data_IF_877314415606
#
_entry.id   IF_877314415606
#
_cell.length_a   1.000
_cell.length_b   1.000
_cell.length_c   1.000
_cell.angle_alpha   90.00
_cell.angle_beta   90.00
_cell.angle_gamma   90.00
#
_symmetry.space_group_name_H-M   'P 1'
#
loop_
_entity.id
_entity.type
_entity.pdbx_description
1 polymer ?
#
# COMPACT_ATOMS: atom_id res chain seq x y z
N UNK A 1 10.79 2.28 13.24
CA UNK A 1 11.15 1.85 11.69
C UNK A 1 11.27 3.02 10.69
N UNK A 2 11.79 3.27 9.65
CA UNK A 2 10.99 4.10 8.61
C UNK A 2 9.81 3.92 7.94
N UNK A 3 8.94 4.45 7.75
CA UNK A 3 7.66 4.27 7.53
C UNK A 3 7.39 5.38 6.04
N UNK A 4 7.07 4.17 5.27
CA UNK A 4 7.03 5.62 3.56
C UNK A 4 5.21 5.62 3.64
N UNK A 5 4.95 7.03 3.13
CA UNK A 5 3.45 7.49 2.76
C UNK A 5 4.00 7.43 1.46
N UNK A 6 2.79 7.38 0.49
CA UNK A 6 2.13 7.58 -0.86
C UNK A 6 1.32 8.89 -0.92
N UNK A 7 1.48 9.95 -1.38
CA UNK A 7 0.84 11.39 -1.14
C UNK A 7 -0.29 10.74 -2.61
N UNK A 8 -1.59 10.94 -1.91
CA UNK A 8 -2.88 11.09 -3.01
C UNK A 8 -3.01 12.27 -3.68
N UNK A 9 -2.44 13.48 -2.85
CA UNK A 9 -2.40 15.18 -3.15
C UNK A 9 -1.82 15.92 -2.95
N UNK A 10 -1.29 16.79 -3.91
CA UNK A 10 -0.58 17.76 -3.88
C UNK A 10 -0.05 17.79 -2.30
N UNK A 11 1.08 18.03 -1.71
CA UNK A 11 1.46 18.38 -0.64
C UNK A 11 2.83 19.07 -0.18
N UNK A 12 3.11 20.91 0.47
CA UNK A 12 4.05 21.02 0.76
C UNK A 12 4.94 20.72 2.21
N UNK A 13 6.03 20.48 1.58
CA UNK A 13 6.82 19.56 3.00
C UNK A 13 7.03 21.04 3.52
N UNK A 14 6.90 20.76 5.42
CA UNK A 14 8.02 22.15 5.81
C UNK A 14 9.26 22.42 5.55
N UNK A 15 10.17 21.45 4.59
CA UNK A 15 11.09 22.39 3.54
C UNK A 15 11.13 23.16 2.43
N UNK A 16 9.71 23.41 2.37
CA UNK A 16 9.04 24.47 1.22
C UNK A 16 9.21 23.57 0.01
N UNK A 17 9.36 22.06 0.00
CA UNK A 17 9.12 21.05 -1.56
C UNK A 17 8.16 20.84 -1.52
N UNK A 18 7.38 21.02 -2.60
CA UNK A 18 6.08 20.47 -3.24
C UNK A 18 6.62 19.43 -3.87
N UNK A 19 5.39 18.66 -3.55
CA UNK A 19 5.51 17.01 -3.90
C UNK A 19 4.25 16.72 -4.50
N UNK A 20 4.25 15.99 -5.61
CA UNK A 20 3.05 15.67 -6.35
C UNK A 20 2.22 14.27 -5.83
N UNK A 21 1.07 14.30 -6.29
CA UNK A 21 0.35 13.35 -5.74
C UNK A 21 1.12 11.66 -6.64
N UNK A 22 0.83 10.80 -5.82
CA UNK A 22 1.73 9.60 -6.44
C UNK A 22 3.72 9.62 -5.84
N UNK A 23 3.76 10.72 -5.41
CA UNK A 23 4.94 10.65 -4.71
C UNK A 23 5.20 9.99 -3.35
N UNK A 24 6.20 8.85 -3.59
CA UNK A 24 6.67 8.43 -2.22
C UNK A 24 7.67 9.11 -1.83
N UNK A 25 7.42 9.26 0.01
CA UNK A 25 8.09 10.21 0.55
C UNK A 25 8.19 8.98 1.92
N UNK A 26 9.48 8.40 2.18
CA UNK A 26 9.96 7.85 3.43
C UNK A 26 10.51 8.34 4.38
N UNK A 27 9.85 8.31 5.63
CA UNK A 27 10.49 9.16 6.83
C UNK A 27 11.13 8.29 7.43
N UNK A 28 12.14 8.49 8.05
CA UNK A 28 13.18 7.70 8.83
C UNK A 28 12.41 7.30 10.36
N UNK A 29 10.99 8.04 10.62
CA UNK A 29 10.50 7.59 12.08
C UNK A 29 9.46 8.32 11.64
N UNK A 30 8.06 8.22 12.69
CA UNK A 30 7.20 8.72 12.70
C UNK A 30 6.95 10.18 13.39
N UNK A 31 7.19 10.86 11.98
CA UNK A 31 7.37 12.59 12.25
C UNK A 31 5.86 13.34 12.19
N UNK A 32 5.85 14.31 12.87
CA UNK A 32 4.74 15.29 12.77
C UNK A 32 4.48 15.69 11.35
N UNK A 33 4.98 15.51 10.46
CA UNK A 33 4.51 15.89 9.14
C UNK A 33 4.02 15.02 8.48
N UNK A 34 4.32 13.83 8.50
CA UNK A 34 3.58 12.58 8.20
C UNK A 34 2.39 12.57 9.02
N UNK A 35 1.96 12.50 10.26
CA UNK A 35 1.48 12.46 10.91
C UNK A 35 0.17 13.98 10.44
N UNK A 36 0.72 14.83 9.60
CA UNK A 36 -0.28 16.08 9.33
C UNK A 36 -0.22 15.72 7.89
N UNK A 37 0.25 14.95 6.80
CA UNK A 37 -0.06 14.56 5.83
C UNK A 37 -1.72 13.23 5.79
N UNK A 38 -1.27 12.52 6.82
CA UNK A 38 -2.48 11.59 7.18
C UNK A 38 -3.55 12.15 7.55
N UNK A 39 -3.10 13.00 8.66
CA UNK A 39 -4.95 14.03 9.24
C UNK A 39 -5.49 14.87 7.80
N UNK A 40 -4.68 15.43 7.06
CA UNK A 40 -5.31 15.80 6.30
C UNK A 40 -5.49 15.33 4.99
N UNK A 41 -5.62 13.80 4.71
CA UNK A 41 -6.04 12.89 3.80
C UNK A 41 -5.22 12.78 2.57
N UNK A 42 -4.33 13.79 2.49
CA UNK A 42 -3.16 13.98 1.61
C UNK A 42 -2.63 12.52 1.03
N UNK A 43 -2.44 11.69 2.07
CA UNK A 43 -1.35 10.86 1.76
C UNK A 43 -1.73 9.08 2.64
N UNK A 44 -1.56 8.38 2.44
CA UNK A 44 -1.86 6.95 2.71
C UNK A 44 -0.16 6.34 3.09
N UNK A 45 -0.12 5.66 4.39
CA UNK A 45 0.87 4.85 4.47
C UNK A 45 0.71 4.30 3.29
N UNK A 46 2.19 3.46 3.11
CA UNK A 46 2.56 2.66 2.21
C UNK A 46 2.62 1.36 2.98
N UNK A 47 1.44 0.53 2.92
CA UNK A 47 1.79 -0.51 4.07
C UNK A 47 2.41 -1.75 2.95
N UNK A 48 3.47 -2.56 2.83
CA UNK A 48 4.36 -3.48 1.95
C UNK A 48 3.49 -4.92 2.02
N UNK A 49 3.46 -5.64 1.48
CA UNK A 49 2.70 -6.90 1.41
C UNK A 49 2.58 -7.79 2.78
N UNK A 50 1.60 -8.19 2.97
CA UNK A 50 2.13 -8.91 4.36
C UNK A 50 2.80 -9.74 4.27
N UNK A 51 3.55 -10.77 5.42
CA UNK A 51 4.54 -11.99 5.19
C UNK A 51 3.62 -13.22 4.59
N UNK A 52 2.46 -13.46 5.23
CA UNK A 52 1.40 -14.38 4.98
C UNK A 52 0.60 -14.46 3.76
N UNK A 53 0.90 -13.44 2.77
CA UNK A 53 0.29 -12.96 1.57
C UNK A 53 -0.07 -14.34 0.71
N UNK A 54 -0.74 -14.76 0.48
CA UNK A 54 -0.53 -15.97 -0.97
C UNK A 54 -0.07 -15.28 -1.98
N UNK A 55 1.00 -15.98 -2.31
CA UNK A 55 1.13 -15.81 -3.86
C UNK A 55 2.17 -14.53 -3.56
N UNK A 56 2.64 -13.90 -2.08
CA UNK A 56 3.33 -12.66 -2.41
C UNK A 56 4.50 -12.44 -3.41
N UNK A 57 5.54 -13.57 -3.36
CA UNK A 57 6.49 -13.83 -3.90
C UNK A 57 6.47 -13.39 -5.38
N UNK A 58 4.79 -13.68 -6.00
CA UNK A 58 4.85 -13.27 -7.79
C UNK A 58 4.15 -11.63 -7.41
N UNK A 59 3.47 -11.18 -6.81
CA UNK A 59 3.34 -9.74 -6.64
C UNK A 59 4.62 -9.23 -6.32
N UNK A 60 5.65 -9.13 -5.31
CA UNK A 60 6.88 -8.60 -5.83
C UNK A 60 7.88 -8.44 -6.78
N UNK A 61 7.71 -9.87 -7.08
CA UNK A 61 8.30 -10.02 -8.41
C UNK A 61 7.60 -9.41 -9.72
N UNK A 62 6.67 -9.54 -9.85
CA UNK A 62 5.91 -8.67 -10.86
C UNK A 62 6.14 -6.86 -10.58
N UNK A 63 6.52 -7.05 -9.51
CA UNK A 63 6.88 -5.16 -8.94
C UNK A 63 5.69 -4.55 -8.42
N UNK A 64 4.54 -5.37 -7.39
CA UNK A 64 3.76 -5.00 -6.45
C UNK A 64 4.47 -5.47 -5.38
N UNK A 65 4.94 -4.55 -4.73
CA UNK A 65 5.22 -4.46 -3.73
C UNK A 65 4.71 -4.20 -2.14
N UNK A 66 3.54 -3.28 -2.52
CA UNK A 66 2.72 -3.03 -1.20
C UNK A 66 1.20 -3.72 -1.70
N UNK A 67 0.31 -2.93 -0.25
CA UNK A 67 -1.50 -3.47 -0.93
C UNK A 67 -1.86 -2.34 -1.77
N UNK A 68 -1.46 -1.32 -1.67
CA UNK A 68 -1.88 0.07 -2.73
C UNK A 68 -1.90 -0.27 -4.30
N UNK A 69 -0.48 -0.99 -4.66
CA UNK A 69 -0.27 -1.60 -5.33
C UNK A 69 -1.27 -2.65 -5.87
N UNK A 70 -1.72 -3.51 -4.64
CA UNK A 70 -2.57 -4.40 -5.39
C UNK A 70 -3.76 -4.06 -5.71
N UNK A 71 -4.08 -2.73 -4.87
CA UNK A 71 -5.63 -2.02 -5.14
C UNK A 71 -5.76 -1.73 -7.05
N UNK A 72 -4.82 -1.85 -7.87
CA UNK A 72 -4.97 -0.98 -8.99
C UNK A 72 -5.15 -2.63 -10.02
N UNK A 73 -5.08 -4.08 -9.42
CA UNK A 73 -5.35 -5.00 -9.98
C UNK A 73 -6.76 -4.99 -10.11
N UNK A 74 -7.26 -5.33 -11.49
CA UNK A 74 -8.89 -5.75 -11.89
C UNK A 74 -8.71 -6.98 -10.89
N UNK A 75 -7.71 -8.42 -11.70
CA UNK A 75 -7.83 -9.65 -11.34
C UNK A 75 -5.99 -10.47 -11.01
N UNK A 76 -6.51 -11.11 -9.58
CA UNK A 76 -5.24 -11.58 -9.45
C UNK A 76 -4.34 -12.48 -10.33
N UNK A 77 -5.19 -12.93 -11.30
CA UNK A 77 -4.36 -13.78 -12.27
C UNK A 77 -3.99 -12.94 -13.13
N UNK A 78 -3.72 -11.96 -12.91
CA UNK A 78 -3.18 -10.77 -14.85
C UNK A 78 -1.53 -10.99 -14.04
N UNK A 79 -1.51 -11.17 -12.56
CA UNK A 79 0.03 -11.85 -11.81
C UNK A 79 0.56 -12.96 -12.55
N UNK A 80 1.63 -13.28 -12.71
CA UNK A 80 2.58 -14.21 -13.77
C UNK A 80 3.01 -15.19 -12.32
N UNK A 81 2.01 -16.30 -12.68
CA UNK A 81 2.56 -17.66 -11.49
C UNK A 81 1.07 -17.22 -10.59
N UNK A 82 0.26 -16.05 -10.38
CA UNK A 82 -1.22 -16.46 -10.03
C UNK A 82 -2.13 -17.38 -10.16
N UNK A 83 -2.54 -18.70 -10.08
CA UNK A 83 -3.25 -19.06 -10.42
C UNK A 83 -4.52 -18.90 -10.37
N UNK A 84 -5.58 -19.49 -10.82
CA UNK A 84 -7.02 -19.32 -9.97
C UNK A 84 -7.34 -19.73 -8.74
N UNK A 85 -6.24 -20.78 -7.71
CA UNK A 85 -6.78 -21.15 -6.40
C UNK A 85 -6.02 -20.22 -5.64
N UNK A 86 -4.54 -19.11 -5.85
CA UNK A 86 -3.98 -18.66 -4.83
C UNK A 86 -5.24 -17.21 -5.56
N UNK A 87 -5.40 -16.91 -6.47
CA UNK A 87 -6.76 -15.69 -7.02
C UNK A 87 -7.60 -15.95 -5.83
N UNK A 88 -8.51 -16.90 -5.53
CA UNK A 88 -9.38 -17.57 -4.46
C UNK A 88 -8.65 -17.41 -3.16
N UNK A 89 -8.07 -17.70 -3.00
CA UNK A 89 -7.24 -17.76 -1.37
C UNK A 89 -6.25 -16.14 -1.02
N UNK A 90 -6.21 -15.49 -2.07
CA UNK A 90 -6.36 -13.62 -2.20
C UNK A 90 -7.16 -13.53 -1.53
N UNK A 91 -8.80 -13.47 -2.75
CA UNK A 91 -9.96 -12.91 -2.28
C UNK A 91 -10.48 -13.51 -0.87
N UNK A 92 -10.20 -14.74 -0.33
CA UNK A 92 -10.69 -14.54 0.79
C UNK A 92 -10.05 -14.77 1.91
N UNK A 93 -8.68 -14.11 1.52
CA UNK A 93 -7.36 -13.14 2.45
C UNK A 93 -8.07 -11.23 2.77
N UNK A 94 -8.19 -10.98 1.97
CA UNK A 94 -9.16 -9.51 1.89
C UNK A 94 -10.27 -9.51 2.10
N UNK A 95 -10.93 -10.06 2.31
CA UNK A 95 -12.45 -10.43 2.92
C UNK A 95 -12.66 -10.32 4.19
N UNK A 96 -11.53 -11.31 4.96
CA UNK A 96 -11.27 -11.97 5.76
C UNK A 96 -10.91 -10.04 6.85
N UNK A 97 -9.87 -10.27 6.23
CA UNK A 97 -9.26 -8.49 6.87
C UNK A 97 -10.45 -7.73 6.98
N UNK A 98 -10.91 -7.58 5.82
CA UNK A 98 -12.07 -5.78 5.79
C UNK A 98 -12.97 -6.37 6.76
N UNK A 99 -13.31 -7.84 6.95
CA UNK A 99 -14.07 -8.09 8.12
C UNK A 99 -13.68 -7.96 8.99
N UNK A 100 -12.46 -7.89 9.92
CA UNK A 100 -11.97 -7.76 10.91
C UNK A 100 -11.24 -6.56 11.57
N UNK A 101 -11.80 -4.99 11.37
CA UNK A 101 -12.06 -3.76 11.59
C UNK A 101 -13.12 -3.37 11.80
N UNK A 102 -13.65 -4.35 12.36
CA UNK A 102 -15.52 -3.68 12.74
C UNK A 102 -15.63 -4.46 14.05
N UNK A 103 -15.12 -4.47 15.15
CA UNK A 103 -15.36 -4.87 16.47
C UNK A 103 -14.82 -3.69 17.61
#
# INVERSE_FOLDING_TARGET
>A
MAETIILTEPWTLKTGVEKNAGTEITFSRSSEEMQKILDAGAGQVKQGLPGDLPGRKHFVDAGFDSVQSLGVLEEWTQVNGVGPKTAKELDEYFQTKQNTEVE
#
